data_IF_459025546570
#
_entry.id   IF_459025546570
#
_cell.length_a   1.000
_cell.length_b   1.000
_cell.length_c   1.000
_cell.angle_alpha   90.00
_cell.angle_beta   90.00
_cell.angle_gamma   90.00
#
_symmetry.space_group_name_H-M   'P 1'
#
loop_
_entity.id
_entity.type
_entity.pdbx_description
1 polymer ?
#
# COMPACT_ATOMS: atom_id res chain seq x y z
N UNK A 1 21.46 4.13 -17.18
CA UNK A 1 20.43 2.85 -16.67
C UNK A 1 20.08 3.01 -15.86
N UNK A 2 18.55 3.05 -16.00
CA UNK A 2 18.02 2.86 -14.51
C UNK A 2 17.82 1.23 -13.76
N UNK A 3 18.52 1.44 -12.91
CA UNK A 3 18.51 0.04 -11.70
C UNK A 3 17.44 0.15 -10.83
N UNK A 4 15.91 0.35 -10.80
CA UNK A 4 15.24 -0.11 -10.13
C UNK A 4 14.91 -1.34 -9.04
N UNK A 5 16.11 -1.45 -8.97
CA UNK A 5 16.27 -3.05 -8.09
C UNK A 5 15.30 -2.89 -6.60
N UNK A 6 14.12 -2.85 -6.50
CA UNK A 6 13.56 -3.63 -5.39
C UNK A 6 12.33 -3.80 -5.27
N UNK A 7 11.55 -5.05 -5.40
CA UNK A 7 10.36 -4.81 -5.31
C UNK A 7 9.65 -4.74 -4.30
N UNK A 8 8.73 -3.98 -4.19
CA UNK A 8 7.92 -3.74 -2.63
C UNK A 8 6.37 -2.94 -2.92
N UNK A 9 5.75 -3.12 -4.23
CA UNK A 9 4.35 -2.77 -4.41
C UNK A 9 3.95 -4.32 -3.75
N UNK A 10 2.52 -3.71 -3.12
CA UNK A 10 1.73 -4.55 -2.41
C UNK A 10 0.45 -4.35 -3.21
N UNK A 11 -0.53 -5.06 -3.47
CA UNK A 11 -2.06 -4.75 -3.39
C UNK A 11 -2.51 -4.92 -2.07
N UNK A 12 -3.46 -3.85 -2.12
CA UNK A 12 -4.56 -3.92 -0.93
C UNK A 12 -5.59 -3.55 -1.09
N UNK A 13 -6.68 -4.63 -0.56
CA UNK A 13 -8.40 -4.16 -0.98
C UNK A 13 -8.71 -3.69 -0.08
N UNK A 14 -9.72 -2.79 -0.25
CA UNK A 14 -10.28 -2.50 0.68
C UNK A 14 -11.37 -3.09 1.23
N UNK A 15 -11.86 -3.50 2.09
CA UNK A 15 -12.64 -4.18 2.88
C UNK A 15 -14.24 -3.41 2.89
N UNK A 16 -13.92 -2.34 2.88
CA UNK A 16 -15.31 -1.78 2.47
C UNK A 16 -15.45 -1.14 1.64
N UNK A 17 -15.05 -1.33 0.79
CA UNK A 17 -15.20 -0.03 -0.72
C UNK A 17 -14.82 -1.54 -1.67
N UNK A 18 -14.28 -2.72 -1.36
CA UNK A 18 -14.13 -3.57 -3.11
C UNK A 18 -12.87 -3.50 -3.80
N UNK A 19 -12.64 -2.11 -3.24
CA UNK A 19 -11.23 -1.23 -4.17
C UNK A 19 -10.07 -2.08 -4.23
N UNK A 20 -9.20 -2.08 -5.17
CA UNK A 20 -8.36 -2.56 -5.17
C UNK A 20 -7.16 -1.52 -5.99
N UNK A 21 -6.32 -1.62 -4.72
CA UNK A 21 -4.94 -0.61 -4.86
C UNK A 21 -3.76 -1.37 -4.83
N UNK A 22 -2.88 -0.65 -5.75
CA UNK A 22 -1.54 -0.84 -5.38
C UNK A 22 -0.85 0.35 -4.74
N UNK A 23 -0.02 -0.22 -3.80
CA UNK A 23 0.79 0.75 -2.65
C UNK A 23 2.06 0.38 -2.51
N UNK A 24 2.74 0.99 -2.07
CA UNK A 24 4.48 0.37 -1.64
C UNK A 24 3.71 0.14 -0.04
N UNK A 25 5.38 -1.21 0.03
CA UNK A 25 5.11 -1.33 1.51
C UNK A 25 5.55 -0.80 2.33
N UNK A 26 6.62 0.55 1.86
CA UNK A 26 7.53 1.34 2.59
C UNK A 26 7.13 2.79 2.40
N UNK A 27 5.97 3.06 2.10
CA UNK A 27 5.61 4.70 1.80
C UNK A 27 5.84 5.72 2.41
N UNK A 28 6.29 6.74 1.70
CA UNK A 28 7.21 7.69 3.07
C UNK A 28 5.78 8.99 3.39
N UNK A 29 4.64 8.52 3.16
CA UNK A 29 3.66 9.39 3.79
C UNK A 29 1.89 8.23 3.50
N UNK A 30 1.32 8.73 4.65
CA UNK A 30 0.15 7.65 4.55
C UNK A 30 -0.62 7.47 3.18
N UNK A 31 -1.09 5.73 3.23
CA UNK A 31 -1.63 6.09 1.71
C UNK A 31 -3.00 5.48 2.45
N UNK A 32 -4.34 6.39 2.05
CA UNK A 32 -5.47 6.16 1.89
C UNK A 32 -6.31 5.64 0.50
N UNK A 33 -7.29 5.58 1.05
CA UNK A 33 -8.25 4.70 0.12
C UNK A 33 -8.86 5.97 -0.86
N UNK A 34 -8.59 5.82 -2.14
CA UNK A 34 -9.18 6.66 -3.58
C UNK A 34 -10.62 6.71 -3.25
N UNK A 35 -11.16 5.57 -2.62
CA UNK A 35 -13.12 5.67 -3.44
C UNK A 35 -13.44 5.90 -1.51
N UNK A 36 -13.29 5.21 -0.49
CA UNK A 36 -13.60 5.86 0.58
C UNK A 36 -12.47 6.78 1.88
N UNK A 37 -11.59 6.96 1.55
CA UNK A 37 -10.73 7.98 2.38
C UNK A 37 -10.00 7.10 3.60
N UNK A 38 -10.50 5.81 3.61
CA UNK A 38 -9.78 4.95 5.12
C UNK A 38 -8.36 4.76 4.50
N UNK A 39 -7.64 4.86 5.68
CA UNK A 39 -6.11 4.39 5.78
C UNK A 39 -5.55 3.50 5.52
N UNK A 40 -5.44 2.96 4.27
CA UNK A 40 -5.21 1.86 4.08
C UNK A 40 -3.67 1.36 4.64
N UNK A 41 -2.41 2.41 4.52
CA UNK A 41 -1.33 2.11 5.10
C UNK A 41 -0.80 3.32 5.87
N UNK A 42 -0.41 3.30 6.84
CA UNK A 42 0.46 4.40 7.78
C UNK A 42 1.74 4.45 7.74
N UNK A 43 2.55 5.39 7.20
CA UNK A 43 3.75 5.16 7.16
C UNK A 43 4.27 6.20 8.73
N UNK A 44 5.07 4.61 8.75
CA UNK A 44 5.89 5.25 10.29
C UNK A 44 7.51 5.47 9.41
N UNK A 45 8.06 5.95 10.10
CA UNK A 45 9.74 6.75 10.03
C UNK A 45 10.35 5.17 9.73
N UNK A 46 10.14 3.99 8.97
CA UNK A 46 10.17 2.92 8.84
C UNK A 46 9.75 2.22 7.76
N UNK A 47 8.98 0.60 8.22
CA UNK A 47 8.24 0.21 7.62
C UNK A 47 7.09 0.69 7.83
N UNK A 48 5.64 0.88 7.23
CA UNK A 48 4.62 1.16 6.70
C UNK A 48 3.92 0.13 7.72
N UNK A 49 3.10 0.20 8.48
CA UNK A 49 1.97 -0.25 9.42
C UNK A 49 0.75 -0.35 8.16
N UNK A 50 0.60 -1.62 7.45
CA UNK A 50 -0.69 -2.04 6.92
C UNK A 50 -1.74 -2.08 7.83
N UNK A 51 -2.82 -1.66 7.43
CA UNK A 51 -3.96 -1.34 8.27
C UNK A 51 -5.79 -2.15 7.28
N UNK A 52 -5.08 -1.85 6.18
CA UNK A 52 -6.01 -2.83 4.95
C UNK A 52 -5.77 -4.19 4.96
N UNK A 53 -6.41 -5.26 3.90
CA UNK A 53 -6.73 -6.34 3.69
C UNK A 53 -5.63 -6.27 2.56
N UNK A 54 -4.34 -7.26 2.63
CA UNK A 54 -3.04 -7.82 1.67
C UNK A 54 -3.82 -8.24 0.86
N UNK A 55 -3.75 -8.34 -0.51
CA UNK A 55 -4.17 -9.66 -1.48
C UNK A 55 -3.22 -9.87 -1.88
N UNK A 56 -2.72 -9.67 -2.22
CA UNK A 56 -1.33 -9.54 -3.27
C UNK A 56 0.47 -9.20 -3.30
N UNK A 57 1.63 -9.79 -2.72
CA UNK A 57 2.34 -8.73 -3.65
C UNK A 57 3.36 -8.88 -4.21
N UNK A 58 3.24 -7.58 -5.09
CA UNK A 58 3.92 -7.25 -6.40
C UNK A 58 5.47 -7.13 -6.80
N UNK A 59 6.40 -7.90 -7.06
CA UNK A 59 7.60 -7.61 -7.31
C UNK A 59 7.68 -6.06 -8.60
#
# INVERSE_FOLDING_TARGET
>A
MAEPTTGKFIKVRCPDCNNEQVAFKNPAMNVSCNVCGSTLIKSKGGAGELRGELVEVVD
#
